data_IF_406014639853
#
_entry.id   IF_406014639853
#
_cell.length_a   1.000
_cell.length_b   1.000
_cell.length_c   1.000
_cell.angle_alpha   90.00
_cell.angle_beta   90.00
_cell.angle_gamma   90.00
#
_symmetry.space_group_name_H-M   'P 1'
#
loop_
_entity.id
_entity.type
_entity.pdbx_description
1 polymer ?
#
# COMPACT_ATOMS: atom_id res chain seq x y z
N UNK A 1 3.38 12.77 -2.11
CA UNK A 1 3.84 11.70 -1.59
C UNK A 1 3.29 11.79 -0.44
N UNK A 2 3.21 13.13 -0.17
CA UNK A 2 2.63 13.03 2.22
C UNK A 2 0.61 12.31 1.66
N UNK A 3 0.19 12.84 1.24
CA UNK A 3 -1.21 12.29 1.04
C UNK A 3 -1.13 10.87 0.70
N UNK A 4 -0.67 10.12 -0.22
CA UNK A 4 -0.53 8.82 -0.46
C UNK A 4 -0.10 7.80 0.92
N UNK A 5 1.03 8.59 1.76
CA UNK A 5 1.36 8.07 2.66
C UNK A 5 0.82 8.01 3.67
N UNK A 6 -0.31 8.94 4.14
CA UNK A 6 -1.30 9.12 4.92
C UNK A 6 -2.79 8.16 4.87
N UNK A 7 -2.92 8.14 3.70
CA UNK A 7 -3.94 7.43 3.10
C UNK A 7 -3.48 5.50 2.85
N UNK A 8 -2.95 5.62 2.45
CA UNK A 8 -2.18 3.74 2.79
C UNK A 8 -2.24 3.47 3.93
N UNK A 9 -1.34 4.27 4.76
CA UNK A 9 -1.84 3.99 6.38
C UNK A 9 -2.68 3.85 7.30
N UNK A 10 -3.26 4.87 6.58
CA UNK A 10 -5.20 4.48 7.46
C UNK A 10 -6.17 3.90 7.17
N UNK A 11 -5.78 3.46 5.62
CA UNK A 11 -6.64 1.81 4.87
C UNK A 11 -5.96 0.96 5.21
N UNK A 12 -4.77 1.17 5.70
CA UNK A 12 -4.18 -0.16 6.11
C UNK A 12 -4.94 -0.25 8.04
N UNK A 13 -4.37 0.61 8.43
CA UNK A 13 -5.04 0.64 10.18
C UNK A 13 -6.77 0.35 10.08
N UNK A 14 -7.60 1.05 9.03
CA UNK A 14 -9.01 0.52 9.27
C UNK A 14 -9.09 -1.01 8.37
N UNK A 15 -8.82 -1.62 8.02
CA UNK A 15 -8.70 -3.07 7.03
C UNK A 15 -8.52 -3.82 8.27
N UNK A 16 -6.95 -3.56 9.31
CA UNK A 16 -6.84 -4.70 10.64
C UNK A 16 -7.48 -4.45 11.49
N UNK A 17 -8.12 -3.53 11.82
CA UNK A 17 -9.59 -3.35 12.63
C UNK A 17 -10.37 -4.15 12.19
N UNK A 18 -10.80 -4.36 10.97
CA UNK A 18 -12.02 -4.62 10.29
C UNK A 18 -11.42 -6.09 10.08
N UNK A 19 -10.89 -6.60 10.28
CA UNK A 19 -10.24 -7.82 10.46
C UNK A 19 -10.27 -8.26 11.96
N UNK A 20 -9.76 -7.91 12.54
CA UNK A 20 -9.48 -8.20 14.02
C UNK A 20 -10.89 -8.17 15.10
N UNK A 21 -11.78 -6.89 14.77
CA UNK A 21 -12.76 -7.19 15.30
C UNK A 21 -13.85 -7.59 14.62
N UNK A 22 -14.30 -8.22 13.35
CA UNK A 22 -14.89 -8.46 12.39
C UNK A 22 -16.17 -7.64 12.23
N UNK A 23 -15.78 -6.41 11.98
CA UNK A 23 -16.62 -5.38 11.63
C UNK A 23 -16.46 -4.83 10.50
N UNK A 24 -17.94 -3.90 9.56
CA UNK A 24 -17.58 -3.93 8.19
C UNK A 24 -17.89 -2.27 8.14
N UNK A 25 -18.10 -1.39 9.58
CA UNK A 25 -17.60 -0.19 9.64
C UNK A 25 -15.85 0.34 9.31
N UNK A 26 -15.34 0.08 9.93
CA UNK A 26 -14.02 -0.19 9.44
C UNK A 26 -13.15 -0.15 8.14
N UNK A 27 -13.91 -1.40 7.50
CA UNK A 27 -13.74 -2.20 6.24
C UNK A 27 -14.28 -0.90 5.30
N UNK A 28 -15.82 -0.35 5.65
CA UNK A 28 -15.82 0.91 4.59
C UNK A 28 -15.11 2.24 4.75
N UNK A 29 -14.64 2.68 5.31
CA UNK A 29 -13.55 3.34 6.19
C UNK A 29 -12.48 3.08 5.17
N UNK A 30 -12.03 2.05 5.47
CA UNK A 30 -10.67 1.74 4.46
C UNK A 30 -10.59 2.00 3.26
N UNK A 31 -12.01 1.22 2.67
CA UNK A 31 -12.18 1.56 1.40
C UNK A 31 -11.88 2.44 0.82
N UNK A 32 -12.72 3.55 1.34
CA UNK A 32 -13.27 5.27 1.03
C UNK A 32 -11.92 6.14 0.39
N UNK A 33 -10.94 5.33 1.69
CA UNK A 33 -9.54 6.40 1.95
C UNK A 33 -8.63 5.61 0.94
N UNK A 34 -8.77 4.28 0.43
CA UNK A 34 -7.83 3.68 -0.42
C UNK A 34 -8.05 4.31 -1.73
N UNK A 35 -9.68 4.41 -1.88
CA UNK A 35 -9.99 4.67 -3.32
C UNK A 35 -9.74 6.58 -3.43
N UNK A 36 -9.80 7.61 -2.70
CA UNK A 36 -8.97 8.82 -2.15
C UNK A 36 -7.77 8.57 -2.81
N UNK A 37 -7.15 7.90 -1.83
CA UNK A 37 -5.66 7.65 -2.12
C UNK A 37 -5.11 7.49 -3.60
N UNK A 38 -5.89 5.84 -3.96
CA UNK A 38 -6.11 6.03 -5.70
C UNK A 38 -5.80 6.86 -6.66
N UNK A 39 -6.75 8.09 -5.95
CA UNK A 39 -7.58 9.11 -7.28
C UNK A 39 -6.34 10.43 -6.81
N UNK A 40 -5.47 10.49 -5.65
CA UNK A 40 -4.47 11.23 -5.97
C UNK A 40 -3.50 10.88 -6.56
N UNK A 41 -3.14 10.21 -7.91
CA UNK A 41 -2.09 10.10 -8.65
C UNK A 41 -2.02 8.28 -8.75
N UNK A 42 -0.77 8.49 -9.28
CA UNK A 42 -0.23 7.00 -9.94
C UNK A 42 0.54 6.14 -9.38
N UNK A 43 1.05 6.98 -7.82
CA UNK A 43 1.87 6.03 -6.46
C UNK A 43 0.24 5.46 -5.54
N UNK A 44 -0.58 6.16 -5.93
CA UNK A 44 -2.10 5.62 -5.13
C UNK A 44 -2.17 4.48 -5.21
N UNK A 45 -1.51 3.58 -6.61
CA UNK A 45 -1.64 1.90 -6.62
C UNK A 45 -1.01 1.28 -5.30
N UNK A 46 -0.62 2.02 -4.59
CA UNK A 46 -0.22 1.41 -3.11
C UNK A 46 -1.70 1.13 -2.62
N UNK A 47 -2.05 2.14 -2.34
CA UNK A 47 -3.63 1.78 -1.89
C UNK A 47 -4.49 0.70 -2.33
N UNK A 48 -4.03 0.23 -3.45
CA UNK A 48 -4.86 -0.76 -4.60
C UNK A 48 -4.33 -2.29 -3.81
N UNK A 49 -2.93 -2.13 -3.42
CA UNK A 49 -1.79 -2.84 -2.71
C UNK A 49 -2.45 -3.57 -1.33
N UNK A 50 -2.81 -2.39 -0.48
CA UNK A 50 -3.11 -2.84 1.09
C UNK A 50 -4.92 -2.96 0.90
N UNK A 51 -5.71 -2.99 -0.04
CA UNK A 51 -7.44 -3.14 -0.49
C UNK A 51 -6.87 -4.78 -0.77
N UNK A 52 -6.21 -5.27 -1.75
CA UNK A 52 -6.01 -7.06 -2.19
C UNK A 52 -5.14 -7.72 -1.45
N UNK A 53 -4.74 -7.14 -0.42
CA UNK A 53 -3.92 -7.89 0.59
C UNK A 53 -5.20 -8.54 1.71
N UNK A 54 -6.11 -7.06 1.76
CA UNK A 54 -7.12 -7.29 3.03
C UNK A 54 -8.09 -8.14 2.45
N UNK A 55 -8.37 -8.16 1.46
CA UNK A 55 -9.44 -8.55 0.86
C UNK A 55 -9.92 -9.92 1.14
N UNK A 56 -9.29 -10.98 1.21
CA UNK A 56 -9.35 -12.51 1.79
C UNK A 56 -10.23 -12.05 3.02
N UNK A 57 -9.08 -11.59 3.83
CA UNK A 57 -9.67 -11.35 5.35
C UNK A 57 -10.85 -10.51 5.30
N UNK A 58 -11.51 -9.65 4.64
CA UNK A 58 -12.35 -8.94 4.85
C UNK A 58 -13.80 -9.85 3.92
N UNK A 59 -13.66 -10.80 2.68
CA UNK A 59 -14.77 -11.55 2.31
C UNK A 59 -15.27 -12.71 3.88
N UNK A 60 -13.74 -13.22 4.46
CA UNK A 60 -14.64 -13.83 5.51
C UNK A 60 -15.38 -12.94 6.46
N UNK A 61 -15.24 -12.33 6.91
CA UNK A 61 -15.86 -11.30 8.07
C UNK A 61 -16.81 -11.02 7.39
N UNK A 62 -17.46 -10.82 6.02
CA UNK A 62 -18.65 -10.58 5.59
C UNK A 62 -19.14 -11.89 5.27
N UNK A 63 -18.57 -12.73 4.72
CA UNK A 63 -19.44 -14.60 4.77
C UNK A 63 -19.93 -14.55 6.26
N UNK A 64 -19.45 -14.48 7.24
CA UNK A 64 -20.20 -14.50 8.15
C UNK A 64 -21.71 -13.84 8.76
N UNK A 65 -21.54 -12.64 8.42
CA UNK A 65 -22.87 -12.07 8.02
C UNK A 65 -24.02 -12.10 6.56
N UNK A 66 -23.64 -12.51 6.20
CA UNK A 66 -24.49 -13.44 4.67
C UNK A 66 -25.59 -14.21 5.19
N UNK A 67 -25.65 -14.73 6.17
CA UNK A 67 -27.06 -15.63 6.54
C UNK A 67 -28.18 -14.66 7.16
N UNK A 68 -27.96 -13.38 7.70
CA UNK A 68 -28.27 -12.51 8.34
C UNK A 68 -28.81 -11.53 7.39
N UNK A 69 -28.12 -11.36 6.49
CA UNK A 69 -28.62 -10.29 5.34
C UNK A 69 -29.17 -11.14 4.08
N UNK A 70 -30.36 -12.25 4.26
CA UNK A 70 -30.88 -13.14 3.24
C UNK A 70 -30.44 -14.27 2.50
N UNK A 71 -29.37 -14.65 3.07
CA UNK A 71 -28.28 -15.59 2.87
C UNK A 71 -27.86 -15.90 1.53
N UNK A 72 -27.64 -16.48 0.68
CA UNK A 72 -26.78 -17.20 -0.54
C UNK A 72 -26.41 -15.39 -1.61
N UNK A 73 -27.49 -15.55 -2.67
CA UNK A 73 -26.38 -14.24 -3.56
C UNK A 73 -27.22 -13.35 -3.20
N UNK A 74 -28.31 -13.28 -2.16
CA UNK A 74 -28.41 -11.85 -1.88
C UNK A 74 -27.74 -10.78 -0.68
N UNK A 75 -27.60 -12.00 0.54
CA UNK A 75 -26.95 -11.57 0.87
C UNK A 75 -25.47 -11.15 0.62
N UNK A 76 -24.59 -11.56 0.06
CA UNK A 76 -23.67 -10.89 -0.90
C UNK A 76 -23.51 -9.66 -1.04
N UNK A 77 -24.65 -9.38 -2.76
CA UNK A 77 -25.12 -8.16 -3.06
C UNK A 77 -25.26 -7.19 -1.79
N UNK A 78 -26.39 -7.10 -0.86
CA UNK A 78 -26.52 -6.80 0.52
C UNK A 78 -25.07 -6.22 0.92
N UNK A 79 -23.89 -6.59 1.17
CA UNK A 79 -22.96 -7.18 1.75
C UNK A 79 -21.64 -5.90 0.70
N UNK A 80 -21.99 -6.40 -0.59
CA UNK A 80 -20.44 -5.72 -1.31
C UNK A 80 -21.22 -4.47 -2.14
N UNK A 81 -22.35 -4.13 -2.46
CA UNK A 81 -22.86 -3.08 -3.20
C UNK A 81 -22.51 -1.74 -2.28
N UNK A 82 -22.29 -1.28 -1.04
CA UNK A 82 -22.48 -0.41 -0.37
C UNK A 82 -20.75 0.23 -0.28
N UNK A 83 -19.60 -0.91 -0.82
CA UNK A 83 -18.16 -0.80 -0.89
C UNK A 83 -18.44 -0.74 -2.34
N UNK A 84 -19.00 -0.90 -2.90
CA UNK A 84 -18.32 -0.57 -4.83
C UNK A 84 -19.32 0.57 -4.76
N UNK A 85 -20.63 0.96 -4.30
CA UNK A 85 -20.89 2.24 -4.55
C UNK A 85 -20.49 3.59 -3.83
N UNK A 86 -19.48 2.95 -2.76
CA UNK A 86 -18.57 4.30 -2.36
C UNK A 86 -17.48 4.76 -2.86
N UNK A 87 -16.43 3.47 -3.35
CA UNK A 87 -15.56 3.41 -4.79
C UNK A 87 -15.84 4.30 -5.70
N UNK A 88 -17.10 3.53 -6.05
CA UNK A 88 -17.67 4.17 -7.71
C UNK A 88 -17.98 5.41 -7.16
N UNK A 89 -18.42 6.14 -6.33
CA UNK A 89 -18.78 7.09 -6.24
C UNK A 89 -17.63 8.37 -6.37
N UNK A 90 -16.88 8.39 -5.05
CA UNK A 90 -15.49 8.53 -5.15
C UNK A 90 -14.77 8.95 -6.76
N UNK A 91 -14.31 7.97 -7.27
CA UNK A 91 -13.63 7.73 -8.51
C UNK A 91 -14.59 8.52 -9.24
N UNK A 92 -16.13 9.01 -9.39
CA UNK A 92 -16.66 9.77 -10.38
C UNK A 92 -16.76 11.02 -9.80
N UNK A 93 -16.78 11.60 -8.70
CA UNK A 93 -16.08 12.69 -7.86
C UNK A 93 -14.63 13.05 -8.37
N UNK A 94 -13.73 11.89 -8.40
CA UNK A 94 -12.36 12.76 -8.80
C UNK A 94 -11.81 12.49 -10.42
N UNK A 95 -13.22 12.19 -10.99
CA UNK A 95 -12.67 12.29 -12.74
C UNK A 95 -13.73 12.75 -13.31
N UNK A 96 -15.36 13.19 -12.53
CA UNK A 96 -16.19 13.25 -13.36
C UNK A 96 -16.43 14.82 -14.36
N UNK A 97 -15.24 15.50 -14.73
CA UNK A 97 -14.86 16.30 -15.08
C UNK A 97 -14.38 15.88 -16.01
N UNK A 98 -13.85 14.77 -16.39
CA UNK A 98 -12.63 14.61 -17.67
C UNK A 98 -13.64 13.27 -18.38
N UNK A 99 -13.52 13.14 -19.71
CA UNK A 99 -13.32 11.78 -20.44
C UNK A 99 -12.42 11.10 -20.07
N UNK A 100 -12.66 9.49 -20.51
CA UNK A 100 -11.38 8.49 -20.40
C UNK A 100 -10.70 8.66 -21.79
N UNK A 101 -10.84 9.41 -22.61
CA UNK A 101 -10.10 10.23 -23.47
C UNK A 101 -8.83 11.40 -23.03
N UNK A 102 -9.49 11.94 -22.45
CA UNK A 102 -8.47 12.90 -21.99
C UNK A 102 -7.78 12.38 -21.22
N UNK A 103 -8.03 11.66 -20.13
CA UNK A 103 -6.87 10.82 -19.15
C UNK A 103 -6.13 10.45 -19.63
N UNK A 104 -6.28 9.47 -20.73
CA UNK A 104 -5.41 8.89 -21.64
C UNK A 104 -4.19 9.75 -22.38
N UNK A 105 -4.87 10.33 -22.76
CA UNK A 105 -4.39 11.64 -23.81
C UNK A 105 -3.31 12.42 -23.03
N UNK A 106 -3.42 12.48 -21.54
CA UNK A 106 -3.03 13.55 -20.39
C UNK A 106 -1.87 12.48 -20.18
N UNK A 107 -1.88 11.11 -20.39
CA UNK A 107 -0.94 10.26 -19.80
C UNK A 107 0.38 10.30 -21.18
N UNK A 108 -0.62 9.71 -22.35
CA UNK A 108 0.36 9.67 -23.54
C UNK A 108 1.68 11.02 -23.86
N UNK A 109 0.62 12.14 -23.48
CA UNK A 109 1.44 13.46 -23.80
C UNK A 109 2.32 13.24 -22.48
N UNK A 110 2.40 12.97 -21.32
CA UNK A 110 3.77 13.20 -20.17
C UNK A 110 4.29 12.03 -20.13
N UNK A 111 4.15 11.20 -21.06
CA UNK A 111 4.88 10.13 -21.31
C UNK A 111 6.05 10.71 -22.96
N UNK A 112 5.75 11.34 -23.85
CA UNK A 112 6.23 11.92 -24.61
C UNK A 112 7.11 13.07 -24.61
N UNK A 113 6.76 13.87 -23.28
CA UNK A 113 7.29 15.31 -22.56
C UNK A 113 7.72 15.07 -21.77
N UNK A 114 7.65 14.05 -20.71
CA UNK A 114 8.21 14.05 -19.15
C UNK A 114 9.77 12.90 -19.74
N UNK A 115 10.14 12.67 -18.58
CA UNK A 115 11.35 11.74 -18.89
C UNK A 115 11.00 10.35 -18.31
N UNK A 116 9.83 9.75 -19.40
CA UNK A 116 9.21 8.30 -18.76
C UNK A 116 9.99 7.43 -19.18
N UNK A 117 10.69 6.73 -18.28
CA UNK A 117 10.81 5.20 -18.57
C UNK A 117 9.98 4.08 -18.19
N UNK A 118 10.35 2.99 -19.23
CA UNK A 118 9.75 2.02 -18.97
C UNK A 118 9.81 0.75 -18.08
N UNK A 119 8.78 0.52 -17.63
CA UNK A 119 8.88 -0.47 -16.28
C UNK A 119 9.93 -1.58 -15.73
N UNK A 120 10.59 -1.73 -16.51
CA UNK A 120 11.68 -2.52 -16.69
C UNK A 120 13.03 -1.69 -15.86
N UNK A 121 12.80 -0.74 -16.14
CA UNK A 121 13.90 0.53 -16.16
C UNK A 121 13.77 0.88 -14.48
N UNK A 122 12.72 0.56 -13.65
CA UNK A 122 12.99 0.78 -12.46
C UNK A 122 14.33 0.54 -11.02
N UNK A 123 15.35 -0.04 -11.93
CA UNK A 123 16.81 0.34 -11.20
C UNK A 123 17.29 1.73 -11.41
N UNK A 124 16.69 2.39 -12.26
CA UNK A 124 16.93 3.99 -12.55
C UNK A 124 16.40 4.57 -11.05
N UNK A 125 15.77 4.30 -10.49
CA UNK A 125 15.22 4.89 -9.33
C UNK A 125 16.21 4.49 -7.81
N UNK A 126 16.69 2.88 -8.08
CA UNK A 126 17.54 3.06 -7.16
C UNK A 126 18.90 3.45 -7.66
N UNK A 127 19.23 3.12 -8.16
CA UNK A 127 20.76 3.91 -8.89
C UNK A 127 20.65 5.54 -8.66
N UNK A 128 19.60 6.43 -8.62
CA UNK A 128 19.57 7.51 -8.73
C UNK A 128 19.96 7.78 -7.13
N UNK A 129 19.54 7.30 -6.23
CA UNK A 129 20.24 7.05 -4.68
C UNK A 129 21.93 7.71 -4.54
N UNK A 130 22.33 6.86 -5.65
CA UNK A 130 23.91 6.99 -5.23
C UNK A 130 24.24 8.46 -5.92
N UNK A 131 23.31 9.20 -6.66
CA UNK A 131 24.34 10.37 -7.49
C UNK A 131 24.18 11.40 -6.58
N UNK A 132 25.14 12.35 -6.67
CA UNK A 132 25.21 13.52 -6.45
C UNK A 132 24.23 14.78 -7.29
N UNK A 133 23.17 14.79 -6.77
CA UNK A 133 21.69 15.23 -7.26
C UNK A 133 20.75 15.66 -5.98
N UNK A 134 20.19 16.60 -6.50
CA UNK A 134 18.40 16.85 -5.43
C UNK A 134 18.01 15.22 -5.02
N UNK A 135 17.94 14.63 -6.31
CA UNK A 135 17.22 13.04 -5.98
C UNK A 135 18.11 12.30 -5.34
N UNK A 136 19.17 12.19 -5.02
CA UNK A 136 20.24 11.40 -4.79
C UNK A 136 20.44 12.07 -3.34
N UNK A 137 19.74 12.91 -2.85
CA UNK A 137 20.28 13.32 -1.12
C UNK A 137 19.90 12.61 -0.34
N UNK A 138 21.36 13.04 0.54
CA UNK A 138 21.56 11.97 1.72
C UNK A 138 20.39 11.67 2.54
N UNK A 139 19.30 12.92 2.52
CA UNK A 139 18.55 12.11 3.32
C UNK A 139 17.30 11.56 3.18
N UNK A 140 17.24 11.57 1.95
CA UNK A 140 16.54 10.34 0.98
C UNK A 140 17.25 8.55 1.42
N UNK A 141 18.61 9.10 0.81
CA UNK A 141 19.04 7.84 0.59
C UNK A 141 19.00 7.05 2.14
N UNK A 142 19.56 7.63 3.25
CA UNK A 142 19.52 7.36 4.36
C UNK A 142 17.76 6.48 4.75
N UNK A 143 17.08 7.42 4.88
CA UNK A 143 15.98 6.99 4.98
C UNK A 143 15.54 5.13 4.45
N UNK A 144 15.24 5.62 2.69
CA UNK A 144 15.05 4.77 2.36
C UNK A 144 16.28 3.36 2.63
N UNK A 145 17.22 3.28 2.40
CA UNK A 145 18.43 2.29 3.26
C UNK A 145 18.10 2.04 4.42
N UNK A 146 17.38 2.61 5.30
CA UNK A 146 17.27 2.32 6.65
C UNK A 146 15.67 1.33 7.23
N UNK A 147 15.22 1.60 5.59
CA UNK A 147 13.77 0.85 5.96
C UNK A 147 14.25 -0.26 5.11
N UNK A 148 15.02 -0.37 4.03
CA UNK A 148 15.10 -1.72 3.15
C UNK A 148 16.10 -2.66 4.30
N UNK A 149 16.56 -2.06 5.09
CA UNK A 149 17.69 -3.15 6.14
C UNK A 149 16.74 -3.59 7.01
N UNK A 150 15.80 -2.89 7.49
CA UNK A 150 14.97 -3.03 8.36
C UNK A 150 13.61 -4.17 7.76
N UNK A 151 13.31 -3.76 6.38
CA UNK A 151 12.79 -5.16 5.48
C UNK A 151 13.66 -6.52 5.45
N UNK A 152 14.61 -6.22 5.31
CA UNK A 152 15.54 -7.38 5.07
C UNK A 152 15.77 -8.24 6.84
N UNK A 153 15.75 -7.40 7.71
CA UNK A 153 15.88 -8.22 9.20
C UNK A 153 14.43 -8.87 9.35
N UNK A 154 13.45 -8.42 9.16
CA UNK A 154 11.83 -8.88 9.39
C UNK A 154 11.69 -10.06 8.11
N UNK A 155 12.40 -9.90 7.37
CA UNK A 155 12.24 -11.21 6.34
C UNK A 155 13.07 -12.50 7.14
N UNK A 156 14.00 -11.90 7.01
CA UNK A 156 14.85 -12.94 7.51
C UNK A 156 14.37 -13.68 9.21
N UNK A 157 13.57 -13.10 10.11
CA UNK A 157 13.29 -13.40 10.86
C UNK A 157 12.01 -14.57 10.67
N UNK A 158 11.27 -13.91 9.75
CA UNK A 158 10.10 -14.74 8.94
C UNK A 158 10.61 -16.35 8.63
N UNK A 159 11.94 -16.00 7.78
CA UNK A 159 12.44 -17.14 7.00
C UNK A 159 12.89 -18.43 8.24
N UNK A 160 13.70 -17.83 9.16
CA UNK A 160 14.06 -18.88 10.49
C UNK A 160 13.13 -19.24 11.53
N UNK A 161 11.84 -18.02 11.61
CA UNK A 161 11.18 -17.97 13.29
C UNK A 161 9.55 -18.21 12.24
N UNK A 162 9.31 -18.15 11.60
CA UNK A 162 8.10 -17.81 10.73
C UNK A 162 7.14 -16.83 11.54
N UNK A 163 7.82 -15.83 12.55
CA UNK A 163 7.44 -15.01 13.17
C UNK A 163 8.03 -14.09 13.54
N UNK A 164 8.05 -12.61 13.79
CA UNK A 164 8.52 -11.68 14.79
C UNK A 164 8.07 -11.51 16.23
N UNK A 165 8.79 -12.21 17.07
CA UNK A 165 8.54 -12.33 18.45
C UNK A 165 7.95 -11.45 18.94
N UNK A 166 6.65 -11.27 19.71
CA UNK A 166 6.16 -10.21 20.35
C UNK A 166 5.20 -9.23 18.84
N UNK A 167 5.06 -9.21 17.47
CA UNK A 167 4.61 -8.86 17.18
C UNK A 167 3.44 -9.79 16.55
N UNK A 168 2.31 -8.87 16.12
CA UNK A 168 1.41 -10.07 15.11
C UNK A 168 1.55 -10.57 14.53
N UNK A 169 1.40 -12.15 13.62
CA UNK A 169 1.89 -12.55 13.06
C UNK A 169 1.28 -12.01 11.45
N UNK A 170 -0.08 -11.97 11.78
CA UNK A 170 -1.05 -11.95 10.63
C UNK A 170 -0.84 -10.84 9.70
N UNK A 171 -0.63 -9.36 10.92
CA UNK A 171 -0.54 -8.19 10.53
C UNK A 171 0.44 -7.88 9.76
N UNK A 172 1.82 -8.46 10.63
CA UNK A 172 3.53 -8.17 10.22
C UNK A 172 3.65 -9.18 8.35
N UNK A 173 2.37 -10.19 8.21
CA UNK A 173 2.95 -10.51 6.90
C UNK A 173 2.13 -10.03 6.19
N UNK A 174 0.54 -9.30 6.58
CA UNK A 174 0.10 -8.60 5.25
C UNK A 174 0.92 -7.43 4.98
N UNK A 175 1.61 -6.81 6.26
CA UNK A 175 2.30 -5.40 5.86
C UNK A 175 3.94 -5.69 4.68
N UNK A 176 4.29 -6.92 4.79
CA UNK A 176 5.45 -7.37 4.43
C UNK A 176 4.37 -7.26 2.66
N UNK A 177 3.98 -8.70 2.52
CA UNK A 177 2.80 -8.50 1.34
C UNK A 177 2.85 -7.24 0.90
N UNK A 178 1.71 -6.32 1.59
CA UNK A 178 1.84 -4.72 1.15
C UNK A 178 3.25 -3.91 0.63
N UNK A 179 4.04 -4.02 1.13
CA UNK A 179 5.54 -3.35 1.19
C UNK A 179 5.36 -3.97 -0.35
N UNK A 180 5.75 -5.47 -0.46
CA UNK A 180 6.30 -5.91 -1.95
C UNK A 180 5.16 -5.54 -2.83
N UNK A 181 4.41 -5.61 -3.03
CA UNK A 181 3.24 -5.49 -4.00
C UNK A 181 3.39 -3.70 -4.33
N UNK A 182 4.07 -3.09 -3.45
CA UNK A 182 3.96 -1.40 -4.10
C UNK A 182 5.32 -1.06 -4.68
N UNK A 183 6.18 -2.33 -4.33
CA UNK A 183 7.19 -2.17 -4.78
C UNK A 183 7.22 -2.55 -6.46
N UNK A 184 6.07 -3.77 -6.49
CA UNK A 184 5.99 -4.32 -7.79
C UNK A 184 5.03 -3.25 -8.47
N UNK A 185 4.40 -2.24 -8.02
CA UNK A 185 3.24 -0.98 -8.64
C UNK A 185 4.38 -0.10 -8.49
N UNK A 186 4.84 0.65 -8.23
CA UNK A 186 5.91 1.47 -8.08
C UNK A 186 7.02 1.27 -9.70
N UNK A 187 7.24 0.10 -10.60
CA UNK A 187 7.90 -0.43 -11.61
C UNK A 187 6.57 0.35 -12.51
N UNK A 188 5.66 0.31 -12.56
CA UNK A 188 4.54 1.21 -13.33
C UNK A 188 4.13 2.55 -13.43
N UNK A 189 5.10 3.43 -12.48
CA UNK A 189 4.75 4.91 -12.25
C UNK A 189 5.92 5.37 -13.50
N UNK A 190 5.27 6.40 -14.57
CA UNK A 190 5.99 6.51 -15.69
C UNK A 190 6.96 7.10 -15.45
N UNK A 191 7.62 7.80 -14.34
CA UNK A 191 8.67 8.78 -13.86
C UNK A 191 9.41 7.61 -12.96
N UNK A 192 10.66 7.42 -12.70
CA UNK A 192 11.70 6.79 -12.12
C UNK A 192 12.07 7.54 -10.46
N UNK A 193 11.51 8.37 -10.44
CA UNK A 193 12.05 9.64 -9.49
C UNK A 193 12.49 9.17 -7.89
N UNK A 194 13.11 9.59 -7.28
CA UNK A 194 13.45 8.80 -5.90
C UNK A 194 12.29 9.39 -4.49
N UNK A 195 11.62 10.45 -4.94
CA UNK A 195 10.51 11.32 -4.23
C UNK A 195 9.42 10.52 -4.30
N UNK A 196 9.07 9.36 -4.86
CA UNK A 196 7.87 8.41 -5.16
C UNK A 196 8.55 7.46 -3.77
N UNK A 197 9.73 7.44 -3.15
CA UNK A 197 9.50 6.63 -2.24
C UNK A 197 9.16 7.00 -0.70
N UNK A 198 8.93 8.46 -0.61
CA UNK A 198 7.80 9.11 0.33
C UNK A 198 6.86 8.45 0.56
N UNK A 199 6.26 7.88 -0.53
CA UNK A 199 4.81 6.68 -0.11
C UNK A 199 5.06 5.84 1.19
N UNK A 200 6.40 5.41 1.11
CA UNK A 200 6.75 4.51 2.51
C UNK A 200 6.87 5.33 3.73
N UNK A 201 6.58 6.63 3.76
CA UNK A 201 6.74 7.47 5.16
C UNK A 201 6.16 6.68 6.09
N UNK A 202 4.70 6.49 5.72
CA UNK A 202 3.31 6.10 6.73
C UNK A 202 3.70 4.36 7.67
N UNK A 203 4.13 3.62 6.41
CA UNK A 203 4.87 2.41 7.18
C UNK A 203 6.09 1.90 7.30
N UNK A 204 6.46 3.30 7.06
CA UNK A 204 8.30 3.01 7.35
C UNK A 204 8.78 2.86 8.77
N UNK A 205 7.40 3.64 9.30
CA UNK A 205 8.13 3.69 11.04
C UNK A 205 7.50 2.53 11.76
N UNK A 206 6.49 2.17 11.20
CA UNK A 206 6.39 0.44 11.34
C UNK A 206 6.89 -0.71 11.18
N UNK A 207 7.70 -0.60 10.01
CA UNK A 207 8.93 -1.58 9.39
C UNK A 207 10.09 -1.47 10.48
N UNK A 208 10.37 0.29 10.94
CA UNK A 208 11.93 0.35 11.76
C UNK A 208 11.17 -0.21 13.00
N UNK A 209 10.52 -0.14 13.57
CA UNK A 209 9.78 -0.43 15.22
C UNK A 209 10.00 -2.04 15.09
N UNK A 210 9.79 -3.16 13.85
CA UNK A 210 9.15 -4.24 14.13
C UNK A 210 11.12 -4.53 13.50
N UNK A 211 11.84 -3.98 12.80
CA UNK A 211 13.28 -4.43 12.60
C UNK A 211 14.09 -4.40 13.65
N UNK A 212 13.69 -3.31 14.32
CA UNK A 212 14.10 -2.88 15.62
C UNK A 212 14.33 -3.86 16.65
N UNK A 213 13.10 -4.08 16.79
CA UNK A 213 12.65 -5.87 18.08
C UNK A 213 13.54 -6.70 17.37
N UNK A 214 13.10 -6.92 15.93
CA UNK A 214 14.35 -8.19 15.60
C UNK A 214 15.54 -8.19 15.71
N UNK A 215 16.27 -7.04 15.57
CA UNK A 215 17.31 -6.54 16.14
C UNK A 215 17.90 -7.03 17.34
N UNK A 216 17.01 -6.53 18.54
CA UNK A 216 16.89 -6.76 19.69
C UNK A 216 16.79 -8.26 19.95
N UNK A 217 16.31 -8.94 19.35
CA UNK A 217 16.65 -10.58 19.72
C UNK A 217 17.35 -11.20 18.96
N UNK A 218 17.76 -10.61 18.28
CA UNK A 218 19.74 -11.34 17.44
C UNK A 218 20.75 -10.70 18.60
N UNK A 219 20.63 -9.64 19.24
CA UNK A 219 21.56 -9.10 20.51
C UNK A 219 21.64 -10.33 21.55
N UNK A 220 20.04 -10.47 21.84
CA UNK A 220 20.10 -11.23 23.11
C UNK A 220 20.22 -12.83 23.14
N UNK A 221 20.49 -13.29 22.01
CA UNK A 221 20.79 -14.41 21.05
C UNK A 221 22.24 -14.87 21.17
N UNK A 222 22.83 -14.01 20.81
CA UNK A 222 24.34 -14.23 20.57
C UNK A 222 25.46 -13.31 22.16
#
# INVERSE_FOLDING_TARGET
EPIVALGVMFSWASFERAISTHRLLPAAVGTIAATITLAAGPTGLFAVGVFLVSLPHLFRAMAERVPSMGGGTLGWLALIAPFLSAGTAIMVAAFGDQTLSTVLESTRVRSEVGPSLPWYAEYARYSTLFQESVDGSLTRRFAVFTMLFCLVLIVAAFIKDRRVVGAAVGPTQRLLIIVALSMFFLMFTPTKWTHHFGIYAGVAGVIAALGAVVLSQFALRS
#
